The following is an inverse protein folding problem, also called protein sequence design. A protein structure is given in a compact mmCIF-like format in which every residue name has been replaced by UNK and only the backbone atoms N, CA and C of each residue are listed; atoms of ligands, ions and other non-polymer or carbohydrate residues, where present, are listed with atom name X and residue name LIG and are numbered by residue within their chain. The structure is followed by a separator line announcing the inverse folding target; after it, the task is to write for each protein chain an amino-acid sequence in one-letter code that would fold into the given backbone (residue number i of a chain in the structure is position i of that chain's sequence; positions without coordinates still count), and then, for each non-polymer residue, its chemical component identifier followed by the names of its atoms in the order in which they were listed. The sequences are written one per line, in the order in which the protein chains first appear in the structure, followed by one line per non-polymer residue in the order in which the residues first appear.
data_IF_495305919362
#
_entry.id   IF_495305919362
#
_cell.length_a   1.000
_cell.length_b   1.000
_cell.length_c   1.000
_cell.angle_alpha   90.00
_cell.angle_beta   90.00
_cell.angle_gamma   90.00
#
_symmetry.space_group_name_H-M   'P 1'
#
loop_
_entity.id
_entity.type
_entity.pdbx_description
1 polymer ?
#
# COMPACT_ATOMS: atom_id res chain seq x y z
N UNK A 1 -32.83 -14.28 -10.57
CA UNK A 1 -31.93 -13.60 -9.04
C UNK A 1 -30.71 -14.70 -8.84
N UNK A 2 -30.91 -15.93 -8.69
CA UNK A 2 -29.39 -16.63 -8.34
C UNK A 2 -28.38 -15.95 -9.13
N UNK A 3 -28.35 -15.91 -10.90
CA UNK A 3 -27.46 -15.32 -11.96
C UNK A 3 -26.68 -14.01 -11.19
N UNK A 4 -27.63 -13.33 -10.73
CA UNK A 4 -27.21 -11.87 -10.12
C UNK A 4 -26.50 -11.81 -9.22
N UNK A 5 -26.83 -12.71 -8.00
CA UNK A 5 -25.85 -13.19 -6.67
C UNK A 5 -24.57 -13.74 -7.29
N UNK A 6 -24.97 -14.42 -7.98
CA UNK A 6 -23.27 -15.06 -8.73
C UNK A 6 -22.51 -13.97 -9.46
N UNK A 7 -23.26 -13.41 -10.05
CA UNK A 7 -22.33 -12.21 -11.21
C UNK A 7 -21.61 -10.82 -10.39
N UNK A 8 -23.14 -10.57 -9.33
CA UNK A 8 -22.79 -9.16 -8.37
C UNK A 8 -20.89 -9.07 -7.67
N UNK A 9 -20.67 -9.99 -7.20
CA UNK A 9 -19.63 -10.07 -6.44
C UNK A 9 -17.99 -10.33 -7.21
N UNK A 10 -18.14 -10.28 -8.82
CA UNK A 10 -17.57 -10.44 -10.14
C UNK A 10 -17.35 -8.59 -10.51
N UNK A 11 -18.81 -7.90 -10.45
CA UNK A 11 -18.94 -7.32 -11.31
C UNK A 11 -18.50 -5.58 -9.68
N UNK A 12 -18.89 -5.92 -8.96
CA UNK A 12 -18.95 -4.95 -7.99
C UNK A 12 -17.15 -4.32 -8.14
N UNK A 13 -15.98 -5.42 -8.28
CA UNK A 13 -14.86 -4.97 -8.07
C UNK A 13 -14.40 -4.10 -9.04
N UNK A 14 -14.95 -4.02 -10.28
CA UNK A 14 -14.94 -3.36 -11.88
C UNK A 14 -15.44 -2.06 -11.29
N UNK A 15 -16.31 -1.70 -11.00
CA UNK A 15 -17.33 -0.66 -10.42
C UNK A 15 -16.16 0.14 -9.35
N UNK A 16 -14.98 -0.25 -8.52
CA UNK A 16 -14.23 0.33 -7.48
C UNK A 16 -12.99 0.36 -8.31
N UNK A 17 -12.76 -0.10 -9.59
CA UNK A 17 -11.50 0.15 -10.09
C UNK A 17 -12.24 1.28 -11.17
N UNK A 18 -12.96 1.33 -12.01
CA UNK A 18 -13.56 2.88 -12.50
C UNK A 18 -13.79 3.90 -11.45
N UNK A 19 -13.81 3.69 -10.30
CA UNK A 19 -13.50 5.13 -9.17
C UNK A 19 -12.18 5.75 -9.10
N UNK A 20 -11.38 4.15 -8.21
CA UNK A 20 -10.20 4.30 -8.28
C UNK A 20 -9.47 5.37 -9.68
N UNK A 21 -9.46 4.47 -11.03
CA UNK A 21 -9.33 4.66 -12.10
C UNK A 21 -9.43 6.78 -12.46
N UNK A 22 -10.93 6.68 -12.20
CA UNK A 22 -10.80 8.21 -12.14
C UNK A 22 -10.23 9.13 -11.05
N UNK A 23 -10.02 8.79 -9.64
CA UNK A 23 -9.78 9.12 -8.97
C UNK A 23 -7.43 9.68 -9.21
N UNK A 24 -7.47 8.92 -10.03
CA UNK A 24 -5.84 9.05 -10.83
C UNK A 24 -5.63 10.25 -11.48
N UNK A 25 -6.78 11.24 -12.20
CA UNK A 25 -7.12 12.18 -12.94
C UNK A 25 -7.55 13.38 -12.18
N UNK A 26 -8.70 12.96 -11.32
CA UNK A 26 -9.52 13.57 -10.82
C UNK A 26 -9.54 13.80 -8.91
N UNK A 27 -9.11 14.87 -8.18
CA UNK A 27 -9.02 14.25 -6.93
C UNK A 27 -10.48 15.70 -6.13
N UNK A 28 -10.42 15.78 -5.15
CA UNK A 28 -11.61 16.86 -4.78
C UNK A 28 -10.83 16.64 -2.99
N UNK A 29 -10.94 18.34 -2.97
CA UNK A 29 -10.28 18.95 -1.56
C UNK A 29 -11.60 19.62 -1.14
N UNK A 30 -11.09 20.39 0.27
CA UNK A 30 -12.16 21.59 0.40
C UNK A 30 -11.17 22.42 0.84
N UNK A 31 -11.51 23.50 -0.29
CA UNK A 31 -11.06 24.68 0.18
C UNK A 31 -11.55 25.36 1.13
N UNK A 32 -10.86 26.27 2.47
CA UNK A 32 -11.15 26.75 3.80
C UNK A 32 -11.08 28.31 2.63
N UNK A 33 -11.82 29.06 3.38
CA UNK A 33 -11.55 30.48 3.25
C UNK A 33 -10.59 31.02 3.54
N UNK A 34 -9.79 31.61 2.95
CA UNK A 34 -8.60 32.82 2.91
C UNK A 34 -9.23 33.84 4.03
N UNK A 35 -9.05 33.86 4.88
CA UNK A 35 -10.03 35.06 6.36
C UNK A 35 -9.57 36.30 6.07
N UNK A 36 -9.53 36.81 5.22
CA UNK A 36 -9.12 38.07 4.58
C UNK A 36 -9.85 38.66 3.22
N UNK A 37 -11.38 39.23 4.07
CA UNK A 37 -11.82 40.50 3.25
C UNK A 37 -12.72 41.12 3.61
N UNK A 38 -12.74 42.17 4.01
CA UNK A 38 -13.72 43.47 5.07
C UNK A 38 -14.47 44.27 4.20
N UNK A 39 -15.46 42.67 3.76
CA UNK A 39 -16.60 43.63 2.45
C UNK A 39 -18.04 42.85 2.64
N UNK A 40 -18.43 43.49 3.77
CA UNK A 40 -19.92 43.15 3.75
C UNK A 40 -20.66 43.50 2.64
N UNK A 41 -21.14 42.17 1.89
CA UNK A 41 -22.20 41.80 0.32
C UNK A 41 -22.29 40.29 0.67
N UNK A 42 -23.66 40.27 0.19
CA UNK A 42 -23.74 38.78 0.26
C UNK A 42 -23.39 37.67 -0.19
N UNK A 43 -22.41 37.83 -1.83
CA UNK A 43 -21.58 37.71 -2.35
C UNK A 43 -20.41 37.36 -1.15
N UNK A 44 -19.72 38.21 -0.18
CA UNK A 44 -18.60 37.70 0.25
C UNK A 44 -19.28 36.91 1.85
N UNK A 45 -20.80 36.61 2.29
CA UNK A 45 -21.11 35.46 2.64
C UNK A 45 -21.15 34.23 2.35
N UNK A 46 -21.28 34.00 0.71
CA UNK A 46 -21.02 32.80 0.32
C UNK A 46 -19.15 32.35 -0.13
N UNK A 47 -18.61 33.23 -0.02
CA UNK A 47 -17.19 33.16 0.56
C UNK A 47 -16.55 32.73 1.38
N UNK A 48 -17.36 32.59 2.50
CA UNK A 48 -16.54 32.49 3.76
C UNK A 48 -17.05 30.64 4.09
N UNK A 49 -17.63 30.41 3.25
CA UNK A 49 -18.19 28.55 3.59
C UNK A 49 -16.97 28.16 2.58
N UNK A 50 -16.44 26.79 3.51
CA UNK A 50 -15.45 26.04 2.67
C UNK A 50 -16.72 25.66 1.84
N UNK A 51 -15.53 25.69 0.15
CA UNK A 51 -15.82 24.86 -0.60
C UNK A 51 -15.23 23.32 -1.03
N UNK A 52 -15.71 22.47 -1.91
CA UNK A 52 -15.35 21.43 -2.23
C UNK A 52 -14.28 21.81 -4.04
N UNK A 53 -13.60 21.44 -4.07
CA UNK A 53 -12.90 22.24 -5.70
C UNK A 53 -12.44 20.86 -5.89
N UNK A 54 -12.63 20.89 -7.59
CA UNK A 54 -11.86 19.77 -7.89
C UNK A 54 -10.63 20.11 -8.69
N UNK A 55 -10.01 18.84 -7.85
CA UNK A 55 -8.29 19.71 -8.16
C UNK A 55 -8.06 18.14 -9.36
N UNK A 56 -6.78 18.42 -9.84
CA UNK A 56 -6.12 17.31 -10.53
C UNK A 56 -5.60 16.06 -9.80
N UNK A 57 -5.84 15.25 -9.99
CA UNK A 57 -5.57 13.74 -9.51
C UNK A 57 -4.11 13.48 -9.50
N UNK A 58 -3.70 11.92 -8.83
CA UNK A 58 -2.08 11.56 -8.69
C UNK A 58 -1.35 12.00 -9.50
N UNK A 59 -1.84 11.32 -11.29
CA UNK A 59 -0.76 11.70 -12.30
C UNK A 59 -0.62 13.16 -12.78
N UNK A 60 -1.46 13.84 -12.77
CA UNK A 60 -1.70 15.25 -13.20
C UNK A 60 -0.60 16.16 -12.04
N UNK A 61 -0.73 15.61 -10.62
CA UNK A 61 0.14 16.55 -9.85
C UNK A 61 1.62 15.58 -10.05
N UNK A 62 1.70 14.73 -10.04
CA UNK A 62 3.12 14.31 -10.20
C UNK A 62 3.48 15.08 -11.10
N UNK A 63 3.13 15.15 -12.71
CA UNK A 63 3.29 15.79 -13.93
C UNK A 63 4.04 16.82 -13.40
N UNK A 64 2.53 17.70 -12.66
CA UNK A 64 3.06 19.33 -12.35
C UNK A 64 3.97 19.43 -11.56
N UNK A 65 4.22 18.75 -10.57
CA UNK A 65 5.37 18.82 -9.60
C UNK A 65 6.47 18.44 -10.15
N UNK A 66 6.70 17.49 -10.75
CA UNK A 66 7.98 17.15 -11.44
C UNK A 66 8.63 18.27 -12.55
N UNK A 67 8.03 18.84 -13.28
CA UNK A 67 7.81 19.94 -14.49
C UNK A 67 8.21 21.16 -13.82
N UNK A 68 7.55 21.39 -12.41
CA UNK A 68 8.03 22.67 -11.39
C UNK A 68 8.76 22.64 -10.41
N UNK A 69 9.74 21.41 -10.21
CA UNK A 69 10.61 20.78 -10.12
C UNK A 69 12.33 21.12 -10.77
N UNK A 70 11.68 20.64 -11.88
CA UNK A 70 12.77 20.86 -13.31
C UNK A 70 13.03 22.47 -13.69
N UNK A 71 11.65 23.10 -13.94
CA UNK A 71 11.73 24.81 -14.20
C UNK A 71 12.85 25.50 -12.54
N UNK A 72 12.22 24.85 -11.55
CA UNK A 72 12.96 25.35 -10.11
C UNK A 72 14.67 25.07 -10.06
N UNK A 73 15.12 24.05 -10.71
CA UNK A 73 16.40 23.46 -10.81
C UNK A 73 17.31 24.09 -11.81
N UNK A 74 16.54 24.61 -12.97
CA UNK A 74 16.91 25.38 -14.20
C UNK A 74 17.08 26.76 -13.53
N UNK A 75 16.90 27.12 -12.72
CA UNK A 75 17.10 28.74 -12.48
C UNK A 75 18.42 28.69 -11.76
N UNK A 76 19.40 29.26 -11.81
CA UNK A 76 20.73 29.13 -11.15
C UNK A 76 20.39 30.03 -9.21
N UNK A 77 19.90 29.33 -8.36
CA UNK A 77 19.61 29.61 -7.26
C UNK A 77 20.86 29.98 -6.63
N UNK A 78 20.96 31.34 -5.86
CA UNK A 78 21.85 31.62 -4.90
C UNK A 78 21.82 30.42 -3.57
N UNK A 79 22.55 30.06 -3.26
CA UNK A 79 23.20 29.05 -2.30
C UNK A 79 22.19 29.86 -0.46
N UNK A 80 21.61 29.73 0.14
CA UNK A 80 20.56 30.25 1.42
C UNK A 80 19.71 30.95 0.77
N UNK A 81 18.47 30.45 0.03
CA UNK A 81 17.05 31.15 -0.23
C UNK A 81 16.05 30.65 0.05
N UNK A 82 15.32 31.00 0.19
CA UNK A 82 13.66 30.38 0.82
C UNK A 82 13.27 29.48 -0.49
N UNK A 83 13.89 29.70 -1.76
CA UNK A 83 13.74 28.58 -3.11
C UNK A 83 13.85 27.39 -2.66
N UNK A 84 15.10 27.16 -2.18
CA UNK A 84 15.96 25.93 -1.65
C UNK A 84 14.65 25.22 -0.38
N UNK A 85 14.53 25.93 0.42
CA UNK A 85 13.70 25.11 1.17
C UNK A 85 11.88 24.97 0.77
N UNK A 86 12.03 25.09 -0.41
CA UNK A 86 10.71 25.07 -1.13
C UNK A 86 10.77 23.95 -2.16
N UNK A 87 12.24 23.71 -2.58
CA UNK A 87 12.42 22.88 -3.56
C UNK A 87 12.45 21.13 -2.49
N UNK A 88 13.40 21.65 -1.27
CA UNK A 88 12.79 19.80 -0.42
C UNK A 88 11.52 20.07 -0.15
N UNK A 89 10.73 20.88 0.25
CA UNK A 89 9.36 20.68 0.32
C UNK A 89 8.60 19.91 -0.71
N UNK A 90 8.82 20.39 -1.90
CA UNK A 90 8.20 19.73 -3.51
C UNK A 90 8.86 18.35 -3.29
N UNK A 91 10.02 18.28 -3.31
CA UNK A 91 10.54 17.03 -3.07
C UNK A 91 9.99 15.41 -2.60
N UNK A 92 9.66 16.04 -1.23
CA UNK A 92 8.71 15.80 -0.31
C UNK A 92 7.71 14.90 -0.92
N UNK A 93 6.50 16.34 -1.19
CA UNK A 93 4.83 16.42 -1.43
C UNK A 93 5.39 14.98 -2.96
N UNK A 94 6.24 15.01 -3.49
CA UNK A 94 6.21 14.34 -5.06
C UNK A 94 6.73 12.93 -4.77
N UNK A 95 7.33 12.58 -3.57
CA UNK A 95 7.72 11.06 -2.93
C UNK A 95 5.96 11.15 -2.46
N UNK A 96 5.62 11.86 -1.48
CA UNK A 96 4.08 10.90 -1.04
C UNK A 96 2.89 11.04 -2.26
N UNK A 97 3.20 12.03 -3.03
CA UNK A 97 2.59 11.39 -4.66
C UNK A 97 2.73 10.49 -5.27
N UNK A 98 4.00 10.50 -5.32
CA UNK A 98 4.57 8.62 -5.88
C UNK A 98 4.09 7.52 -5.25
N UNK A 99 4.30 7.43 -3.77
CA UNK A 99 3.42 7.06 -3.07
C UNK A 99 2.33 6.34 -3.29
N UNK A 100 0.98 7.44 -3.18
CA UNK A 100 0.18 7.33 -3.40
C UNK A 100 -0.65 7.19 -4.86
N UNK A 101 0.19 7.17 -5.49
CA UNK A 101 0.32 6.58 -6.95
C UNK A 101 0.59 4.72 -6.80
N UNK A 102 1.24 4.41 -6.44
CA UNK A 102 1.52 3.18 -6.02
C UNK A 102 0.95 2.61 -5.10
N UNK A 103 0.25 2.88 -4.21
CA UNK A 103 -1.03 2.29 -3.34
C UNK A 103 -2.02 2.45 -3.90
N UNK A 104 -2.31 2.92 -4.96
CA UNK A 104 -3.31 3.20 -5.84
C UNK A 104 -3.69 2.04 -7.15
N UNK A 105 -2.42 1.85 -7.85
CA UNK A 105 -1.83 0.54 -8.74
C UNK A 105 -2.07 -0.56 -7.97
N UNK A 106 -1.98 -0.40 -6.81
CA UNK A 106 -1.59 -1.70 -5.92
C UNK A 106 -3.46 -2.26 -5.73
N UNK A 107 -4.12 -0.85 -5.44
CA UNK A 107 -5.32 -1.15 -5.32
C UNK A 107 -6.18 -1.88 -6.33
N UNK A 108 -6.11 -0.96 -7.19
CA UNK A 108 -6.60 -1.52 -8.93
C UNK A 108 -6.28 -3.56 -8.93
N UNK A 109 -4.79 -3.75 -8.52
CA UNK A 109 -4.51 -4.88 -8.39
C UNK A 109 -5.40 -5.98 -7.64
N UNK A 110 -5.38 -5.12 -6.61
CA UNK A 110 -6.23 -6.31 -5.63
C UNK A 110 -7.97 -6.15 -5.85
N UNK A 111 -8.65 -5.12 -6.97
CA UNK A 111 -9.79 -5.33 -7.59
C UNK A 111 -9.87 -6.66 -8.43
N UNK A 112 -8.74 -6.65 -9.24
CA UNK A 112 -8.62 -7.46 -10.26
C UNK A 112 -8.62 -9.18 -9.54
N UNK A 113 -7.68 -9.09 -8.47
CA UNK A 113 -7.56 -10.47 -7.68
C UNK A 113 -8.69 -10.83 -7.01
N UNK A 114 -9.46 -9.98 -6.50
CA UNK A 114 -10.64 -10.41 -5.52
C UNK A 114 -11.76 -10.83 -6.83
N UNK A 115 -11.98 -9.92 -7.68
CA UNK A 115 -12.75 -10.65 -8.42
C UNK A 115 -12.20 -12.39 -9.34
N UNK A 116 -11.38 -12.41 -9.46
CA UNK A 116 -10.85 -13.22 -10.37
C UNK A 116 -11.26 -14.32 -8.99
N UNK A 117 -10.83 -14.40 -7.75
CA UNK A 117 -10.88 -15.14 -6.63
C UNK A 117 -12.25 -15.78 -6.58
N UNK A 118 -12.98 -14.90 -6.29
CA UNK A 118 -14.76 -15.14 -6.35
C UNK A 118 -15.32 -16.10 -7.42
N UNK A 119 -15.08 -15.16 -8.79
CA UNK A 119 -15.18 -16.25 -10.35
C UNK A 119 -14.86 -17.61 -10.04
N UNK A 120 -13.19 -17.90 -9.75
CA UNK A 120 -13.15 -19.09 -9.96
C UNK A 120 -13.06 -20.13 -8.50
N UNK A 121 -13.79 -19.85 -7.76
CA UNK A 121 -14.04 -20.47 -6.38
C UNK A 121 -12.96 -20.58 -5.56
N UNK A 122 -11.92 -19.68 -5.60
CA UNK A 122 -10.87 -20.49 -5.01
C UNK A 122 -10.98 -19.36 -3.39
N UNK A 123 -9.55 -21.41 -2.68
CA UNK A 123 -9.77 -21.20 -1.30
C UNK A 123 -10.16 -19.78 -0.45
N UNK A 124 -8.88 -18.92 -1.02
CA UNK A 124 -8.56 -17.81 -0.26
C UNK A 124 -9.28 -16.20 -1.12
N UNK A 125 -10.80 -16.87 -1.48
CA UNK A 125 -11.32 -15.47 -2.35
C UNK A 125 -12.28 -14.08 -0.69
N UNK A 126 -12.44 -15.62 0.46
CA UNK A 126 -13.35 -14.77 1.71
C UNK A 126 -12.10 -13.42 1.95
N UNK A 127 -10.63 -14.34 1.96
CA UNK A 127 -9.63 -13.35 3.08
C UNK A 127 -9.00 -12.60 1.92
N UNK A 128 -9.35 -12.19 1.26
CA UNK A 128 -8.78 -11.36 -0.06
C UNK A 128 -10.38 -10.38 0.24
N UNK A 129 -11.52 -10.78 0.11
CA UNK A 129 -12.49 -9.82 0.24
C UNK A 129 -12.77 -9.39 1.81
N UNK A 130 -11.62 -9.84 2.81
CA UNK A 130 -11.87 -8.93 4.05
C UNK A 130 -11.08 -8.19 4.52
N UNK A 131 -10.25 -7.74 3.53
CA UNK A 131 -9.34 -6.82 2.85
C UNK A 131 -9.89 -5.42 1.84
N UNK A 132 -10.43 -6.24 0.52
CA UNK A 132 -10.84 -5.60 0.00
C UNK A 132 -12.31 -4.20 0.07
N UNK A 133 -13.27 -4.54 0.51
CA UNK A 133 -14.40 -4.43 0.82
C UNK A 133 -14.26 -3.39 1.86
N UNK A 134 -13.78 -4.11 3.60
CA UNK A 134 -13.43 -2.83 4.18
C UNK A 134 -12.33 -1.34 3.81
N UNK A 135 -11.54 -1.70 3.33
CA UNK A 135 -10.70 -0.64 2.16
C UNK A 135 -11.60 0.32 1.21
N UNK A 136 -12.53 -0.90 0.65
CA UNK A 136 -13.58 -0.07 -0.63
C UNK A 136 -14.57 0.86 0.38
N UNK A 137 -14.67 0.66 1.50
CA UNK A 137 -15.71 1.91 2.15
C UNK A 137 -15.06 2.88 2.66
N UNK A 138 -13.85 2.76 3.04
CA UNK A 138 -12.70 3.70 3.36
C UNK A 138 -12.05 4.82 2.69
N UNK A 139 -12.23 4.26 1.37
CA UNK A 139 -12.32 5.51 -0.01
C UNK A 139 -13.31 5.73 -0.62
N UNK A 140 -14.78 5.05 -0.62
CA UNK A 140 -15.59 5.31 -1.49
C UNK A 140 -16.46 6.78 -0.22
N UNK A 141 -16.26 6.44 0.89
CA UNK A 141 -17.02 7.17 1.57
C UNK A 141 -17.00 8.83 1.79
N UNK A 142 -15.55 9.31 1.40
CA UNK A 142 -14.95 10.73 1.39
C UNK A 142 -15.50 11.09 0.03
N UNK A 143 -15.63 10.12 -1.06
CA UNK A 143 -15.72 10.46 -2.49
C UNK A 143 -17.23 11.07 -2.03
N UNK A 144 -17.89 10.06 -1.99
CA UNK A 144 -19.92 9.96 -1.62
C UNK A 144 -20.02 11.83 -0.86
N UNK A 145 -19.01 12.15 -0.05
CA UNK A 145 -19.18 13.06 0.78
C UNK A 145 -18.59 14.78 -0.29
N UNK A 146 -17.90 14.71 -0.69
CA UNK A 146 -17.47 15.30 -1.35
C UNK A 146 -18.31 15.80 -2.88
N UNK A 147 -18.73 14.64 -3.71
CA UNK A 147 -20.04 14.94 -4.65
C UNK A 147 -21.19 15.40 -4.01
N UNK A 148 -21.71 14.87 -2.77
CA UNK A 148 -22.81 15.27 -2.10
C UNK A 148 -22.73 16.97 -1.65
N UNK A 149 -21.48 17.96 -1.75
CA UNK A 149 -21.09 18.78 -1.25
C UNK A 149 -21.03 19.85 -2.29
N UNK A 150 -20.34 19.27 -3.80
CA UNK A 150 -20.62 19.56 -4.69
C UNK A 150 -22.22 19.94 -5.59
N UNK A 151 -22.76 18.98 -5.39
CA UNK A 151 -24.22 18.58 -5.68
C UNK A 151 -24.80 20.37 -4.81
N UNK A 152 -24.60 20.01 -3.94
CA UNK A 152 -25.18 21.39 -3.21
C UNK A 152 -24.83 22.83 -3.56
N UNK A 153 -23.32 22.71 -4.05
CA UNK A 153 -22.98 23.47 -4.77
C UNK A 153 -23.09 24.16 -6.31
N UNK A 154 -24.75 23.43 -6.48
CA UNK A 154 -25.33 23.44 -7.82
C UNK A 154 -24.44 22.90 -9.05
N UNK A 155 -23.00 21.97 -9.12
CA UNK A 155 -21.95 21.52 -10.02
C UNK A 155 -23.12 20.31 -10.72
N UNK A 156 -23.45 20.07 -12.35
CA UNK A 156 -24.13 19.61 -12.99
C UNK A 156 -23.78 18.15 -13.36
N UNK A 157 -22.41 17.95 -13.46
CA UNK A 157 -21.71 16.79 -13.22
C UNK A 157 -21.33 16.24 -11.69
N UNK A 158 -21.74 16.57 -11.00
CA UNK A 158 -21.80 15.81 -9.55
C UNK A 158 -23.09 15.11 -9.53
N UNK A 159 -24.02 15.29 -9.75
CA UNK A 159 -25.49 14.58 -9.39
C UNK A 159 -25.57 12.97 -10.07
N UNK A 160 -24.64 13.23 -11.37
CA UNK A 160 -24.37 11.59 -12.23
C UNK A 160 -23.18 11.17 -11.19
N UNK A 161 -22.44 11.75 -10.70
CA UNK A 161 -20.87 11.30 -10.35
C UNK A 161 -21.49 10.60 -8.53
N UNK A 162 -22.41 11.08 -7.92
CA UNK A 162 -22.86 10.97 -6.84
C UNK A 162 -24.01 9.79 -7.27
N UNK A 163 -24.77 9.38 -7.67
CA UNK A 163 -25.46 8.65 -8.26
C UNK A 163 -24.69 7.14 -8.52
N UNK A 164 -23.47 7.53 -9.42
CA UNK A 164 -22.37 6.43 -9.85
C UNK A 164 -22.11 5.65 -8.23
N UNK A 165 -21.61 6.66 -7.62
CA UNK A 165 -20.76 6.48 -6.40
C UNK A 165 -21.96 5.72 -5.19
N UNK A 166 -22.78 6.18 -5.22
CA UNK A 166 -23.98 5.48 -3.86
C UNK A 166 -24.64 4.24 -4.55
N UNK A 167 -24.63 4.08 -5.85
CA UNK A 167 -24.72 2.67 -6.11
C UNK A 167 -23.38 1.99 -6.11
N UNK A 168 -22.58 2.16 -6.63
CA UNK A 168 -21.48 1.37 -6.38
C UNK A 168 -21.15 1.08 -4.96
N UNK A 169 -21.45 2.01 -3.74
CA UNK A 169 -21.31 2.02 -2.39
C UNK A 169 -22.45 0.36 -1.97
N UNK A 170 -23.77 0.85 -2.14
CA UNK A 170 -24.76 -0.55 -2.00
C UNK A 170 -24.56 -1.64 -2.64
N UNK A 171 -23.55 -1.70 -3.77
CA UNK A 171 -23.54 -3.23 -4.44
C UNK A 171 -22.34 -3.41 -3.60
N UNK A 172 -21.63 -2.54 -3.15
CA UNK A 172 -20.45 -3.35 -2.05
C UNK A 172 -20.85 -3.81 -0.95
N UNK A 173 -21.35 -3.22 -0.48
CA UNK A 173 -22.60 -3.84 0.62
C UNK A 173 -23.04 -5.13 0.59
N UNK A 174 -23.72 -5.35 -0.28
CA UNK A 174 -24.51 -6.57 -1.01
C UNK A 174 -23.73 -7.35 -1.52
N UNK A 175 -22.72 -7.01 -2.10
CA UNK A 175 -21.38 -7.97 -2.88
C UNK A 175 -20.43 -8.91 -1.15
N UNK A 176 -20.03 -7.87 -0.69
CA UNK A 176 -19.58 -8.31 0.67
C UNK A 176 -20.13 -9.01 1.59
N UNK A 177 -21.68 -8.83 2.02
CA UNK A 177 -22.63 -10.08 2.75
C UNK A 177 -22.65 -10.86 1.79
N UNK A 178 -23.01 -10.96 0.61
CA UNK A 178 -22.78 -11.94 -0.45
C UNK A 178 -21.69 -13.32 -0.10
N UNK A 179 -21.00 -12.67 -0.23
CA UNK A 179 -19.61 -13.56 -0.29
C UNK A 179 -19.08 -14.22 1.25
N UNK A 180 -19.26 -13.47 2.91
CA UNK A 180 -19.71 -13.76 3.81
C UNK A 180 -20.69 -14.87 3.68
N UNK A 181 -21.96 -14.94 3.57
CA UNK A 181 -22.73 -15.86 3.78
C UNK A 181 -22.45 -17.24 2.84
N UNK A 182 -21.45 -16.78 1.94
CA UNK A 182 -21.67 -17.94 0.86
C UNK A 182 -20.91 -19.38 1.65
N UNK A 183 -22.02 -20.38 2.20
CA UNK A 183 -21.67 -21.42 2.31
C UNK A 183 -20.70 -22.34 2.14
N UNK A 184 -21.09 -22.48 0.71
CA UNK A 184 -20.36 -23.19 -0.39
C UNK A 184 -18.32 -22.70 0.24
N UNK A 185 -17.95 -24.68 0.08
CA UNK A 185 -16.82 -24.24 0.76
C UNK A 185 -16.22 -24.05 -1.04
N UNK A 186 -15.57 -23.22 -1.02
CA UNK A 186 -14.47 -22.91 -2.04
C UNK A 186 -13.12 -23.84 -2.14
N UNK A 187 -13.31 -24.92 -3.15
CA UNK A 187 -12.37 -25.80 -3.15
C UNK A 187 -10.84 -25.76 -4.29
N UNK A 188 -11.22 -24.62 -5.03
CA UNK A 188 -10.46 -24.34 -6.38
C UNK A 188 -9.39 -24.07 -5.19
N UNK A 189 -8.24 -25.05 -6.39
CA UNK A 189 -6.83 -24.19 -6.06
C UNK A 189 -5.96 -24.51 -4.85
N UNK A 190 -6.61 -25.42 -4.11
CA UNK A 190 -6.31 -25.63 -2.84
C UNK A 190 -4.55 -26.14 -2.98
N UNK A 191 -4.08 -26.68 -3.54
CA UNK A 191 -2.73 -26.78 -3.70
C UNK A 191 -1.71 -25.52 -3.84
N UNK A 192 -2.24 -24.63 -4.19
CA UNK A 192 -1.81 -23.25 -3.37
C UNK A 192 -1.45 -23.52 -1.76
N UNK A 193 -2.48 -23.76 -1.23
CA UNK A 193 -2.16 -23.97 0.45
C UNK A 193 -1.26 -24.41 0.70
N UNK A 194 -0.71 -25.53 0.17
CA UNK A 194 0.88 -26.53 0.40
C UNK A 194 1.94 -26.33 -0.10
N UNK A 195 1.59 -24.86 -0.93
CA UNK A 195 2.53 -24.36 -2.00
C UNK A 195 3.87 -23.62 -1.39
N UNK A 196 4.08 -23.75 0.37
CA UNK A 196 5.31 -24.05 1.43
C UNK A 196 5.51 -24.92 1.78
N UNK A 197 4.88 -26.13 1.63
CA UNK A 197 5.85 -27.34 1.75
C UNK A 197 6.13 -27.99 0.31
N UNK A 198 5.24 -27.73 -0.51
CA UNK A 198 5.69 -27.85 -1.89
C UNK A 198 7.47 -27.01 -2.74
N UNK A 199 7.48 -26.19 -1.95
CA UNK A 199 8.70 -24.86 -2.14
C UNK A 199 9.87 -25.87 -1.45
N UNK A 200 9.55 -26.35 -0.60
CA UNK A 200 10.42 -27.46 0.37
C UNK A 200 11.07 -28.83 -0.89
N UNK A 201 9.84 -29.03 -0.66
CA UNK A 201 10.37 -30.38 -1.95
C UNK A 201 11.17 -30.00 -3.27
N UNK A 202 11.52 -28.62 -3.46
CA UNK A 202 12.18 -28.53 -4.39
C UNK A 202 13.67 -27.60 -3.69
N UNK A 203 13.98 -28.05 -2.52
CA UNK A 203 15.41 -27.98 -2.05
C UNK A 203 15.29 -29.69 -1.64
N UNK A 204 16.95 -30.03 -2.78
CA UNK A 204 17.79 -31.07 -2.00
C UNK A 204 17.96 -31.72 -0.92
N UNK A 205 17.34 -33.15 -0.77
CA UNK A 205 17.30 -33.62 0.72
C UNK A 205 18.76 -33.23 1.52
N UNK A 206 18.97 -32.56 2.52
CA UNK A 206 20.02 -31.95 3.01
C UNK A 206 20.35 -33.79 3.46
N UNK A 207 21.30 -33.70 2.88
CA UNK A 207 22.50 -34.96 3.42
C UNK A 207 22.94 -34.79 4.93
N UNK A 208 22.00 -34.98 5.90
CA UNK A 208 22.87 -35.39 7.35
C UNK A 208 23.68 -36.55 7.00
N UNK A 209 25.11 -35.74 6.43
CA UNK A 209 26.30 -36.73 6.93
C UNK A 209 26.88 -36.32 8.52
N UNK A 210 26.49 -37.59 9.26
CA UNK A 210 27.75 -37.70 10.35
C UNK A 210 28.39 -36.37 10.98
N UNK A 211 28.52 -35.91 11.79
CA UNK A 211 28.88 -35.10 12.77
C UNK A 211 30.32 -35.30 12.53
N UNK A 212 31.15 -34.18 12.24
CA UNK A 212 33.10 -33.97 12.66
C UNK A 212 32.64 -32.91 13.28
N UNK A 213 33.58 -32.96 14.61
CA UNK A 213 33.76 -32.16 15.83
C UNK A 213 34.22 -30.53 14.83
N UNK A 214 35.04 -30.57 13.89
CA UNK A 214 35.19 -29.77 13.39
C UNK A 214 33.71 -28.79 11.45
N UNK A 215 32.66 -29.62 11.79
CA UNK A 215 31.60 -28.94 11.27
C UNK A 215 31.23 -27.58 11.84
N UNK A 216 31.12 -27.35 13.38
CA UNK A 216 30.71 -26.19 13.50
C UNK A 216 31.68 -25.00 13.27
N UNK A 217 32.85 -25.15 13.29
CA UNK A 217 33.83 -24.34 12.74
C UNK A 217 34.35 -23.72 11.21
N UNK A 218 33.65 -25.00 11.00
CA UNK A 218 33.64 -24.42 9.15
C UNK A 218 32.31 -23.92 8.82
N UNK A 219 31.08 -24.24 9.39
CA UNK A 219 30.06 -23.70 9.17
C UNK A 219 30.41 -21.89 9.50
N UNK A 220 30.62 -21.64 10.70
CA UNK A 220 31.24 -19.95 11.38
C UNK A 220 32.00 -19.42 9.84
N UNK A 221 32.82 -19.94 9.59
CA UNK A 221 33.74 -19.52 8.76
C UNK A 221 32.86 -19.20 7.42
N UNK A 222 32.54 -20.17 6.88
CA UNK A 222 31.19 -19.95 5.84
C UNK A 222 30.37 -18.90 5.84
N UNK A 223 29.79 -18.70 7.08
CA UNK A 223 28.67 -17.62 7.10
C UNK A 223 29.41 -16.28 7.47
N UNK A 224 31.05 -16.17 7.60
CA UNK A 224 31.36 -15.31 7.76
C UNK A 224 31.86 -14.71 6.73
N UNK A 225 32.66 -15.85 5.84
CA UNK A 225 32.98 -15.29 4.41
C UNK A 225 31.78 -14.71 3.59
N UNK A 226 30.60 -15.01 3.28
CA UNK A 226 29.69 -15.35 2.88
C UNK A 226 28.81 -13.61 2.99
N UNK A 227 28.91 -13.73 4.69
CA UNK A 227 28.87 -12.18 5.08
C UNK A 227 29.47 -11.02 4.63
N UNK A 228 30.72 -11.61 3.88
CA UNK A 228 31.77 -10.72 3.70
C UNK A 228 31.61 -10.46 2.40
N UNK A 229 31.12 -11.29 1.52
CA UNK A 229 30.98 -11.09 0.33
C UNK A 229 29.77 -10.39 -0.47
N UNK A 230 28.83 -10.77 0.63
CA UNK A 230 27.24 -10.34 0.24
C UNK A 230 27.60 -8.87 0.81
N UNK A 231 28.15 -8.42 1.93
CA UNK A 231 28.42 -6.99 2.26
C UNK A 231 28.95 -6.25 1.42
N UNK A 232 30.66 -6.86 0.96
CA UNK A 232 31.20 -5.52 -0.04
C UNK A 232 30.42 -6.13 -1.35
N UNK A 233 30.26 -6.89 -1.94
CA UNK A 233 29.61 -7.47 -3.54
C UNK A 233 28.35 -6.98 -4.26
N UNK A 234 27.30 -6.40 -2.96
CA UNK A 234 25.93 -6.78 -3.14
C UNK A 234 25.50 -5.30 -1.90
N UNK A 235 25.82 -5.39 -0.88
CA UNK A 235 25.09 -4.58 -0.25
C UNK A 235 25.91 -2.94 0.03
N UNK A 236 27.34 -2.44 0.35
CA UNK A 236 27.47 -1.60 -0.26
C UNK A 236 27.96 -1.28 -1.99
N UNK A 237 27.47 -1.72 -2.64
CA UNK A 237 27.36 -1.07 -4.23
C UNK A 237 25.94 -0.91 -4.07
N UNK A 238 25.24 -1.59 -3.77
CA UNK A 238 23.45 -1.22 -3.56
C UNK A 238 23.13 -0.09 -3.01
N UNK A 239 23.89 0.55 -1.59
CA UNK A 239 24.11 1.75 -0.68
C UNK A 239 24.65 3.24 -1.45
N UNK A 240 25.90 2.54 -1.93
CA UNK A 240 26.11 3.73 -2.58
C UNK A 240 25.39 4.07 -3.46
N UNK A 241 24.86 3.00 -4.28
CA UNK A 241 23.85 3.93 -5.86
C UNK A 241 22.63 4.20 -4.84
N UNK A 242 22.06 3.29 -4.05
CA UNK A 242 21.15 5.02 -3.01
C UNK A 242 20.93 5.75 -2.44
N UNK A 243 22.41 6.27 -2.33
CA UNK A 243 22.79 7.31 -1.93
C UNK A 243 23.29 8.52 -3.23
N UNK A 244 23.73 7.87 -4.01
CA UNK A 244 24.42 8.49 -4.95
C UNK A 244 23.48 8.92 -6.54
N UNK A 245 22.83 7.63 -6.58
CA UNK A 245 21.91 7.57 -7.88
C UNK A 245 20.36 6.91 -7.39
N UNK A 246 19.96 7.78 -6.44
CA UNK A 246 18.51 7.35 -5.75
C UNK A 246 17.29 6.95 -7.17
N UNK A 247 17.63 7.49 -8.21
CA UNK A 247 16.72 7.42 -9.28
C UNK A 247 16.90 6.26 -9.67
N UNK A 248 18.00 5.80 -10.82
CA UNK A 248 18.53 4.58 -10.93
C UNK A 248 18.42 3.41 -10.03
N UNK A 249 18.93 3.95 -8.27
CA UNK A 249 18.82 3.03 -7.61
C UNK A 249 17.09 2.13 -7.45
N UNK A 250 16.14 3.49 -7.22
CA UNK A 250 14.40 3.20 -7.42
C UNK A 250 14.22 2.15 -8.71
N UNK A 251 14.73 2.98 -9.81
CA UNK A 251 14.53 1.65 -11.37
C UNK A 251 14.87 0.43 -11.09
N UNK A 252 16.48 0.09 -10.34
CA UNK A 252 16.54 -1.02 -10.27
C UNK A 252 15.69 -1.67 -9.56
N UNK A 253 15.22 -1.53 -8.27
CA UNK A 253 14.66 -2.31 -7.24
C UNK A 253 13.08 -3.12 -8.23
N UNK A 254 12.76 -1.75 -8.79
CA UNK A 254 11.36 -2.19 -9.28
C UNK A 254 11.68 -3.15 -10.43
N UNK A 255 12.39 -2.68 -11.29
CA UNK A 255 12.80 -4.29 -11.72
C UNK A 255 12.98 -5.16 -11.12
N UNK A 256 14.35 -5.45 -10.39
CA UNK A 256 13.88 -6.81 -9.66
C UNK A 256 12.95 -7.29 -9.10
N UNK A 257 12.05 -6.54 -8.27
CA UNK A 257 10.60 -6.72 -7.71
C UNK A 257 9.53 -7.31 -8.30
N UNK A 258 9.63 -6.72 -9.87
CA UNK A 258 9.12 -7.11 -11.07
C UNK A 258 9.61 -8.32 -11.60
N UNK A 259 10.74 -9.15 -11.87
CA UNK A 259 11.65 -10.28 -12.38
C UNK A 259 10.61 -10.73 -11.27
N UNK A 260 11.27 -10.45 -9.60
CA UNK A 260 10.92 -11.77 -8.74
C UNK A 260 9.14 -11.68 -8.60
N UNK A 261 8.35 -10.82 -9.08
CA UNK A 261 7.05 -10.56 -8.63
C UNK A 261 6.61 -11.76 -9.92
N UNK A 262 7.35 -12.36 -11.53
CA UNK A 262 6.87 -12.99 -12.15
C UNK A 262 7.34 -14.29 -11.81
N UNK A 263 8.38 -14.49 -11.16
CA UNK A 263 9.36 -15.57 -11.35
C UNK A 263 7.92 -16.21 -10.22
N UNK A 264 7.26 -15.56 -8.81
CA UNK A 264 6.37 -16.16 -8.45
C UNK A 264 5.14 -16.79 -9.03
N UNK A 265 5.14 -15.78 -9.85
CA UNK A 265 3.74 -15.85 -10.52
C UNK A 265 3.61 -17.38 -11.52
N UNK A 266 5.24 -17.07 -12.32
CA UNK A 266 5.07 -18.72 -12.92
C UNK A 266 5.13 -20.19 -11.81
N UNK A 267 5.60 -19.61 -11.22
CA UNK A 267 5.99 -20.46 -9.75
C UNK A 267 4.37 -21.14 -9.34
N UNK A 268 4.08 -20.14 -9.08
CA UNK A 268 2.37 -20.55 -8.64
C UNK A 268 1.70 -21.51 -9.59
N UNK A 269 2.01 -21.24 -10.77
CA UNK A 269 0.99 -21.62 -12.11
C UNK A 269 1.21 -22.83 -12.16
N UNK A 270 2.97 -22.94 -11.86
CA UNK A 270 3.39 -24.68 -12.23
C UNK A 270 3.14 -25.65 -10.96
N UNK A 271 2.98 -25.21 -9.87
CA UNK A 271 3.05 -25.87 -8.71
C UNK A 271 1.19 -26.18 -7.78
N UNK A 272 0.99 -24.59 -8.68
CA UNK A 272 -0.80 -24.64 -7.87
C UNK A 272 -2.04 -24.93 -8.77
N UNK A 273 -1.57 -25.19 -10.39
CA UNK A 273 -2.47 -24.89 -11.24
C UNK A 273 -3.04 -26.03 -11.87
N UNK A 274 -4.52 -26.11 -11.38
CA UNK A 274 -5.08 -27.47 -12.07
C UNK A 274 -5.11 -27.68 -13.10
N UNK A 275 -4.56 -29.41 -13.38
CA UNK A 275 -4.77 -29.33 -14.51
C UNK A 275 -5.65 -29.76 -15.41
N UNK A 276 -7.23 -29.56 -15.15
CA UNK A 276 -7.99 -29.66 -16.07
C UNK A 276 -8.59 -27.76 -16.46
N UNK A 277 -8.12 -26.95 -15.89
CA UNK A 277 -8.07 -25.65 -16.08
C UNK A 277 -7.46 -24.90 -17.30
N UNK A 278 -7.96 -23.90 -17.79
CA UNK A 278 -7.39 -22.90 -18.81
C UNK A 278 -6.23 -22.26 -18.14
N UNK A 279 -5.12 -22.42 -18.97
CA UNK A 279 -3.42 -21.96 -18.68
C UNK A 279 -3.89 -20.43 -18.33
N UNK A 280 -5.13 -19.48 -18.89
CA UNK A 280 -5.40 -18.49 -18.45
C UNK A 280 -6.20 -18.49 -17.28
N UNK A 281 -6.58 -19.21 -17.04
CA UNK A 281 -7.24 -18.99 -15.61
C UNK A 281 -6.26 -19.57 -14.05
N UNK A 282 -5.36 -20.36 -14.80
CA UNK A 282 -4.06 -20.94 -13.94
C UNK A 282 -3.10 -19.62 -13.68
N UNK A 283 -2.63 -18.67 -14.34
CA UNK A 283 -2.36 -17.88 -14.46
C UNK A 283 -2.62 -16.31 -13.83
N UNK A 284 -3.96 -16.35 -14.34
CA UNK A 284 -5.03 -15.12 -12.91
C UNK A 284 -5.53 -15.64 -11.57
N UNK A 285 -4.90 -16.89 -11.53
CA UNK A 285 -5.64 -17.21 -10.22
C UNK A 285 -4.27 -17.05 -9.73
N UNK A 286 -2.92 -17.45 -10.03
CA UNK A 286 -1.92 -17.05 -9.50
C UNK A 286 -1.19 -15.62 -9.22
N UNK A 287 -1.62 -14.55 -9.95
CA UNK A 287 -1.57 -13.27 -9.85
C UNK A 287 -2.11 -12.97 -8.65
N UNK A 288 -3.66 -13.86 -8.28
CA UNK A 288 -4.34 -13.16 -7.42
C UNK A 288 -3.69 -13.83 -6.11
N UNK A 289 -3.03 -15.00 -5.98
CA UNK A 289 -2.48 -15.66 -4.94
C UNK A 289 -1.28 -14.76 -4.62
N UNK A 290 0.25 -14.11 -5.33
CA UNK A 290 1.30 -13.62 -5.41
C UNK A 290 0.24 -12.48 -4.27
N UNK A 291 -0.79 -11.96 -4.91
CA UNK A 291 -1.32 -10.54 -3.99
C UNK A 291 -1.19 -10.80 -2.41
N UNK A 292 -2.53 -11.98 -2.64
CA UNK A 292 -2.96 -12.56 -0.97
C UNK A 292 -1.42 -13.01 -0.13
N UNK A 293 -0.42 -13.60 -0.68
CA UNK A 293 0.88 -13.59 -0.09
C UNK A 293 1.34 -12.18 0.31
N UNK A 294 1.51 -11.66 -1.00
CA UNK A 294 2.05 -10.49 -0.05
C UNK A 294 1.06 -9.48 1.32
N UNK A 295 -0.17 -9.52 0.58
CA UNK A 295 -1.56 -8.84 1.72
C UNK A 295 -1.14 -9.95 3.06
N UNK A 296 -1.15 -10.79 2.98
CA UNK A 296 -1.00 -11.73 4.28
C UNK A 296 0.82 -11.24 5.26
N UNK A 297 1.83 -11.12 3.99
CA UNK A 297 2.81 -11.02 4.73
C UNK A 297 3.38 -9.71 5.14
N UNK A 298 2.75 -8.79 4.30
CA UNK A 298 2.42 -7.26 4.68
C UNK A 298 1.98 -7.11 5.73
N UNK A 299 0.60 -7.49 6.41
CA UNK A 299 -0.18 -7.48 7.24
C UNK A 299 0.74 -8.00 8.89
N UNK A 300 1.28 -8.89 8.38
CA UNK A 300 2.03 -9.25 9.53
C UNK A 300 3.28 -8.79 9.95
N UNK A 301 4.21 -8.33 8.68
CA UNK A 301 5.49 -7.10 9.19
C UNK A 301 4.71 -6.24 9.45
N UNK A 302 3.80 -5.28 9.07
CA UNK A 302 3.62 -4.05 9.83
C UNK A 302 3.17 -4.59 11.12
N UNK A 303 1.66 -5.36 11.39
CA UNK A 303 2.01 -5.77 12.49
C UNK A 303 2.65 -5.93 13.79
N UNK A 304 3.76 -6.35 13.03
CA UNK A 304 4.70 -7.12 14.17
C UNK A 304 5.69 -5.46 14.72
N UNK A 305 5.92 -4.69 13.58
CA UNK A 305 6.96 -3.46 13.43
C UNK A 305 5.77 -2.60 14.39
N UNK A 306 4.99 -2.57 14.44
CA UNK A 306 4.23 -2.11 15.40
C UNK A 306 3.54 -2.27 17.05
N UNK A 307 4.24 -3.68 17.09
CA UNK A 307 4.40 -4.05 18.19
C UNK A 307 5.32 -3.77 18.94
N UNK A 308 6.53 -3.84 17.66
CA UNK A 308 8.16 -3.12 18.43
C UNK A 308 7.98 -2.33 19.03
N UNK A 309 7.72 -1.44 17.82
CA UNK A 309 7.47 0.08 18.45
C UNK A 309 6.31 0.62 19.60
N UNK A 310 5.53 0.19 19.63
CA UNK A 310 4.72 0.21 21.41
C UNK A 310 5.91 -0.49 22.25
N UNK A 311 6.44 -1.83 22.26
CA UNK A 311 6.98 -2.42 22.83
C UNK A 311 8.17 -1.39 23.60
N UNK A 312 8.77 -0.75 22.80
CA UNK A 312 10.47 -0.21 23.04
C UNK A 312 9.59 1.58 23.49
N UNK A 313 8.42 2.03 22.92
CA UNK A 313 7.91 3.26 23.22
C UNK A 313 8.19 2.94 24.99
N UNK A 314 7.32 1.55 25.15
CA UNK A 314 5.95 1.05 26.90
C UNK A 314 7.66 1.00 27.85
N UNK A 315 8.94 0.45 26.84
CA UNK A 315 10.37 0.40 27.78
C UNK A 315 10.63 2.26 28.66
N UNK A 316 10.62 2.70 27.66
CA UNK A 316 11.12 4.43 27.21
C UNK A 316 10.20 5.19 28.25
N UNK A 317 8.99 4.93 28.69
CA UNK A 317 7.87 5.55 29.11
C UNK A 317 8.17 4.32 31.24
N UNK A 318 8.48 3.67 31.03
CA UNK A 318 8.53 2.76 32.31
C UNK A 318 10.08 3.42 32.78
N UNK A 319 11.02 3.36 32.11
CA UNK A 319 12.08 4.04 32.48
C UNK A 319 12.41 5.42 32.99
N UNK A 320 11.60 6.52 32.17
CA UNK A 320 11.34 7.83 32.58
C UNK A 320 10.13 7.70 34.01
N UNK A 321 9.42 6.74 34.04
CA UNK A 321 8.84 6.58 35.41
C UNK A 321 9.70 6.41 36.14
N UNK A 322 10.34 5.12 36.48
CA UNK A 322 11.42 4.89 37.34
C UNK A 322 12.00 6.01 37.39
N UNK A 323 12.81 6.68 36.69
CA UNK A 323 13.45 7.93 37.30
C UNK A 323 13.03 9.22 37.79
N UNK A 324 12.09 9.01 37.29
CA UNK A 324 11.57 10.42 38.39
C UNK A 324 10.16 9.21 39.54
N UNK A 325 10.21 8.23 39.92
CA UNK A 325 9.88 8.24 41.12
C UNK A 325 11.31 7.72 42.30
N UNK A 326 12.56 7.82 41.36
CA UNK A 326 13.99 7.85 42.08
C UNK A 326 14.12 8.96 42.33
N UNK A 327 13.68 10.28 41.37
CA UNK A 327 14.26 11.60 42.15
C UNK A 327 13.35 12.11 42.65
N UNK A 328 12.04 11.49 42.83
CA UNK A 328 10.60 12.49 43.72
C UNK A 328 10.70 11.56 45.07
N UNK A 329 10.99 10.60 45.25
CA UNK A 329 11.11 9.54 46.65
C UNK A 329 12.07 9.30 47.11
N UNK A 330 13.27 9.31 46.57
CA UNK A 330 14.93 9.18 47.10
C UNK A 330 15.86 10.15 47.28
N UNK A 331 15.36 11.38 46.45
CA UNK A 331 16.23 12.51 46.64
C UNK A 331 17.41 12.61 46.14
N UNK A 332 18.18 11.45 45.61
CA UNK A 332 19.39 11.42 45.33
C UNK A 332 19.80 11.83 43.62
N UNK A 333 18.87 12.52 43.47
CA UNK A 333 19.61 13.57 42.03
C UNK A 333 19.08 15.04 41.66
N UNK A 334 19.29 15.51 42.76
CA UNK A 334 18.68 17.13 42.87
C UNK A 334 19.71 18.19 42.02
N UNK A 335 20.45 17.40 41.12
CA UNK A 335 21.80 18.12 40.71
C UNK A 335 22.62 18.14 39.51
N UNK A 336 21.67 17.68 38.67
CA UNK A 336 21.97 17.20 37.23
C UNK A 336 20.92 17.19 36.09
N UNK A 337 20.35 18.07 35.82
CA UNK A 337 19.35 18.46 34.72
C UNK A 337 19.57 20.36 34.95
N UNK A 338 20.36 20.33 34.46
CA UNK A 338 20.76 21.90 34.10
C UNK A 338 21.41 21.42 33.03
N UNK A 339 20.95 20.45 31.49
CA UNK A 339 21.04 20.54 29.93
C UNK A 339 20.01 19.98 29.22
#
# INVERSE_FOLDING_TARGET
MEKLKKQLPIITPIFIAIVIIHSLFVDYTVQFPDYIAAETSESAMESMKPKVISENGVLNRISYLESFLVELESRELPVDTEQEETKDNIKRVLVGQKLLLGLSLFYLLLTFSTAVSYAFRVWFHKSLAHVFYPVSFLVLAPKVFFQLNLMLQKEVLSYFYFVFLVFTYVITIISYRLILKNKELAEGFQSLQFSSSLEEEGRSPSNTKTGSIFAPVFHVAIIILIGILIGNLIYIPLFLLQKHYVTEFSYFIFFLLGLLSLFYIFNYKKVGGEPNSNNWKNLAVSFAYLQFRFLRNSFWAVFSTILIVLFVTFLFSLLLFNIDLIQNHLGLFGKATEF
#
